data_IF_098079208217
#
_entry.id   IF_098079208217
#
_cell.length_a   1.000
_cell.length_b   1.000
_cell.length_c   1.000
_cell.angle_alpha   90.00
_cell.angle_beta   90.00
_cell.angle_gamma   90.00
#
_symmetry.space_group_name_H-M   'P 1'
#
loop_
_entity.id
_entity.type
_entity.pdbx_description
1 polymer ?
#
# COMPACT_ATOMS: atom_id res chain seq x y z
N UNK A 1 8.81 -9.62 30.78
CA UNK A 1 7.06 -9.73 30.47
C UNK A 1 6.27 -10.18 29.97
N UNK A 2 5.11 -11.47 29.87
CA UNK A 2 4.80 -12.08 28.66
C UNK A 2 3.99 -11.08 28.03
N UNK A 3 3.48 -10.67 27.01
CA UNK A 3 2.53 -9.89 26.83
C UNK A 3 1.26 -10.86 26.62
N UNK A 4 -0.38 -10.25 27.39
CA UNK A 4 -1.48 -11.28 27.12
C UNK A 4 -1.65 -12.19 26.07
N UNK A 5 -1.47 -11.73 24.86
CA UNK A 5 -1.63 -12.28 23.81
C UNK A 5 -0.78 -13.88 23.90
N UNK A 6 0.32 -13.96 25.01
CA UNK A 6 0.91 -15.62 24.73
C UNK A 6 0.67 -15.77 26.41
N UNK A 7 -0.20 -15.60 26.90
CA UNK A 7 -0.29 -16.13 28.47
C UNK A 7 -1.09 -17.13 28.19
N UNK A 8 0.13 -18.32 29.07
CA UNK A 8 -0.52 -19.78 28.83
C UNK A 8 -0.01 -20.55 27.89
N UNK A 9 1.10 -19.92 26.96
CA UNK A 9 1.84 -20.61 26.16
C UNK A 9 2.71 -20.83 26.15
N UNK A 10 3.67 -22.26 26.09
CA UNK A 10 4.91 -22.94 26.42
C UNK A 10 5.58 -22.56 25.28
N UNK A 11 7.28 -22.02 25.32
CA UNK A 11 8.05 -21.31 24.77
C UNK A 11 8.94 -22.62 24.31
N UNK A 12 9.15 -22.93 22.99
CA UNK A 12 10.37 -23.72 23.03
C UNK A 12 11.18 -23.71 24.13
N UNK A 13 11.96 -24.81 23.83
CA UNK A 13 14.01 -24.56 24.75
C UNK A 13 14.56 -24.78 23.68
N UNK A 14 15.68 -23.91 23.90
CA UNK A 14 17.18 -23.84 22.66
C UNK A 14 17.13 -24.85 22.03
N UNK A 15 17.43 -26.48 22.71
CA UNK A 15 17.60 -27.35 22.23
C UNK A 15 16.49 -27.96 20.95
N UNK A 16 15.36 -27.52 21.49
CA UNK A 16 13.97 -27.64 20.27
C UNK A 16 13.82 -26.76 19.14
N UNK A 17 14.54 -25.55 19.90
CA UNK A 17 14.45 -24.38 18.67
C UNK A 17 15.86 -24.67 17.34
N UNK A 18 16.84 -25.54 17.72
CA UNK A 18 17.89 -25.98 16.70
C UNK A 18 17.28 -27.37 16.23
N UNK A 19 16.54 -28.50 16.92
CA UNK A 19 16.41 -29.54 15.93
C UNK A 19 14.88 -29.73 15.62
N UNK A 20 13.89 -28.99 16.39
CA UNK A 20 12.49 -29.54 15.39
C UNK A 20 12.16 -28.27 14.05
N UNK A 21 11.40 -28.40 13.34
CA UNK A 21 10.80 -28.33 12.28
C UNK A 21 10.03 -26.56 12.32
N UNK A 22 10.95 -25.59 11.91
CA UNK A 22 9.96 -24.13 11.68
C UNK A 22 8.93 -24.47 10.82
N UNK A 23 7.79 -24.30 11.60
CA UNK A 23 6.13 -24.27 10.63
C UNK A 23 5.59 -22.54 10.99
N UNK A 24 5.32 -22.40 10.15
CA UNK A 24 4.56 -21.33 10.01
C UNK A 24 2.97 -20.67 10.77
N UNK A 25 2.67 -20.16 11.19
CA UNK A 25 1.68 -20.32 12.01
C UNK A 25 0.43 -19.14 10.82
N UNK A 26 -0.42 -19.24 10.89
CA UNK A 26 -1.86 -18.58 9.94
C UNK A 26 -1.42 -17.05 10.37
N UNK A 27 -1.33 -16.23 9.49
CA UNK A 27 -1.41 -14.74 9.56
C UNK A 27 -2.69 -14.55 9.57
N UNK A 28 -3.45 -13.47 10.68
CA UNK A 28 -4.71 -13.10 11.04
C UNK A 28 -5.32 -12.14 9.97
N UNK A 29 -6.29 -12.62 9.16
CA UNK A 29 -6.95 -11.95 8.44
C UNK A 29 -6.90 -10.39 8.09
N UNK A 30 -6.95 -9.64 9.24
CA UNK A 30 -6.85 -8.29 9.86
C UNK A 30 -6.13 -7.61 9.42
N UNK A 31 -4.34 -8.41 9.65
CA UNK A 31 -3.13 -7.91 8.95
C UNK A 31 -3.35 -8.05 7.40
N UNK A 32 -3.60 -9.06 6.38
CA UNK A 32 -3.83 -8.79 5.02
C UNK A 32 -4.63 -7.52 5.15
N UNK A 33 -5.83 -6.97 5.41
CA UNK A 33 -6.58 -5.96 5.19
C UNK A 33 -6.11 -4.53 5.89
N UNK A 34 -4.75 -4.86 6.85
CA UNK A 34 -4.44 -3.22 6.75
C UNK A 34 -3.48 -3.21 5.51
N UNK A 35 -2.73 -4.75 5.24
CA UNK A 35 -2.00 -4.51 3.98
C UNK A 35 -2.45 -3.46 2.99
N UNK A 36 -3.48 -3.95 2.87
CA UNK A 36 -4.96 -3.53 1.30
C UNK A 36 -5.09 -2.55 1.39
N UNK A 37 -5.20 -1.50 2.44
CA UNK A 37 -5.17 -0.71 2.55
C UNK A 37 -4.06 0.39 2.73
N UNK A 38 -3.05 -0.14 3.25
CA UNK A 38 -1.98 0.59 3.23
C UNK A 38 -1.50 0.67 1.33
N UNK A 39 -1.63 -0.34 0.19
CA UNK A 39 -1.31 -0.38 -0.27
C UNK A 39 -2.20 0.49 -1.48
N UNK A 40 -3.50 0.12 -0.82
CA UNK A 40 -4.97 1.35 -1.76
C UNK A 40 -4.49 2.75 -1.15
N UNK A 41 -4.19 3.33 -0.12
CA UNK A 41 -3.32 4.75 -0.46
C UNK A 41 -2.43 4.85 -0.42
N UNK A 42 -1.05 4.10 -0.57
CA UNK A 42 0.24 4.58 -1.60
C UNK A 42 -0.13 4.63 -2.81
N UNK A 43 -0.74 4.15 -3.75
CA UNK A 43 -1.27 3.75 -4.67
C UNK A 43 -1.87 4.67 -5.40
N UNK A 44 -3.23 5.24 -4.68
CA UNK A 44 -4.20 6.77 -4.54
C UNK A 44 -3.76 7.92 -4.60
N UNK A 45 -2.48 8.24 -4.35
CA UNK A 45 -1.26 9.13 -3.77
C UNK A 45 -0.80 9.29 -5.16
N UNK A 46 -0.12 8.52 -6.45
CA UNK A 46 0.58 8.47 -7.38
C UNK A 46 -0.70 8.47 -8.59
N UNK A 47 -1.86 7.91 -8.72
CA UNK A 47 -3.01 8.05 -9.50
C UNK A 47 -3.30 9.55 -9.27
N UNK A 48 -3.71 10.40 -8.35
CA UNK A 48 -4.03 11.40 -8.03
C UNK A 48 -3.49 12.59 -8.51
N UNK A 49 -2.02 12.46 -8.64
CA UNK A 49 -0.69 13.34 -8.84
C UNK A 49 -0.76 13.13 -10.38
N UNK A 50 -0.91 11.76 -10.89
CA UNK A 50 -0.95 11.79 -12.50
C UNK A 50 -1.83 12.17 -13.11
N UNK A 51 -3.40 11.94 -12.68
CA UNK A 51 -4.91 12.20 -12.82
C UNK A 51 -4.92 13.66 -13.20
N UNK A 52 -3.85 15.02 -12.04
CA UNK A 52 -4.59 15.64 -11.86
C UNK A 52 -4.16 16.32 -13.02
N UNK A 53 -2.10 16.05 -12.74
CA UNK A 53 -1.36 17.19 -13.41
C UNK A 53 -1.21 17.13 -14.96
N UNK A 54 -1.29 15.41 -15.54
CA UNK A 54 -1.33 14.96 -17.21
C UNK A 54 -2.37 15.18 -17.71
N UNK A 55 -3.14 15.71 -18.86
CA UNK A 55 -3.94 15.91 -20.05
C UNK A 55 -4.75 14.17 -20.28
N UNK A 56 -5.88 13.81 -20.48
CA UNK A 56 -6.58 12.97 -21.03
C UNK A 56 -5.21 12.45 -22.54
N UNK A 57 -5.03 11.23 -22.46
CA UNK A 57 -4.50 10.60 -23.09
C UNK A 57 -5.00 10.80 -25.05
N UNK A 58 -4.44 10.95 -26.21
CA UNK A 58 -5.59 10.90 -27.04
C UNK A 58 -5.87 9.36 -27.24
N UNK A 59 -7.38 9.46 -27.74
CA UNK A 59 -8.05 8.17 -27.61
C UNK A 59 -8.39 7.20 -26.77
N UNK A 60 -8.58 7.95 -25.97
CA UNK A 60 -8.35 7.61 -24.59
C UNK A 60 -10.22 7.98 -23.67
N UNK A 61 -10.98 7.49 -23.32
CA UNK A 61 -11.91 8.12 -22.83
C UNK A 61 -11.53 7.50 -20.79
N UNK A 62 -10.51 7.12 -20.95
CA UNK A 62 -10.70 6.56 -19.20
C UNK A 62 -9.80 7.12 -18.70
N UNK A 63 -9.10 7.78 -19.21
CA UNK A 63 -7.33 8.36 -18.70
C UNK A 63 -6.11 7.35 -18.28
N UNK A 64 -6.54 6.32 -18.89
CA UNK A 64 -5.10 5.35 -18.99
C UNK A 64 -4.12 5.74 -19.86
N UNK A 65 -3.26 5.19 -20.01
CA UNK A 65 -1.95 5.54 -20.97
C UNK A 65 -1.46 3.87 -21.36
N UNK A 66 -1.90 3.21 -20.65
CA UNK A 66 -1.37 1.67 -21.16
C UNK A 66 0.01 1.56 -20.70
N UNK A 67 0.57 0.18 -21.75
CA UNK A 67 1.98 -0.27 -21.01
C UNK A 67 3.01 1.03 -21.14
N UNK A 68 2.79 1.85 -22.38
CA UNK A 68 3.90 2.64 -22.54
C UNK A 68 3.54 4.60 -22.62
N UNK A 69 2.48 4.54 -22.03
CA UNK A 69 1.75 6.30 -22.55
C UNK A 69 1.76 6.43 -20.71
N UNK A 70 1.83 7.45 -21.12
CA UNK A 70 1.24 8.64 -19.76
C UNK A 70 0.17 8.56 -19.03
N UNK A 71 -0.38 8.00 -18.07
CA UNK A 71 -1.88 8.04 -17.65
C UNK A 71 -2.44 9.54 -16.90
N UNK A 72 -3.49 10.29 -17.27
CA UNK A 72 -3.87 11.43 -17.01
C UNK A 72 -5.35 11.42 -16.97
N UNK A 73 -6.29 12.70 -16.88
CA UNK A 73 -6.92 13.35 -17.25
C UNK A 73 -7.58 15.14 -17.28
N UNK A 74 -6.91 15.12 -16.55
CA UNK A 74 -7.26 16.96 -15.66
C UNK A 74 -6.72 18.23 -16.34
N UNK A 75 -5.33 17.99 -16.81
CA UNK A 75 -4.17 18.73 -17.72
C UNK A 75 -3.88 19.97 -16.53
N UNK A 76 -4.03 19.55 -15.25
CA UNK A 76 -3.68 20.88 -14.33
C UNK A 76 -2.62 21.51 -14.45
N UNK A 77 -1.54 20.36 -14.31
CA UNK A 77 -0.11 20.66 -14.30
C UNK A 77 0.79 20.63 -12.81
N UNK A 78 2.03 20.62 -12.87
CA UNK A 78 2.21 20.29 -11.70
C UNK A 78 1.55 21.03 -10.69
N UNK A 79 1.64 22.70 -10.87
CA UNK A 79 1.80 23.01 -9.40
C UNK A 79 0.06 22.87 -8.69
N UNK A 80 -0.63 22.69 -9.85
CA UNK A 80 -2.47 22.12 -8.83
C UNK A 80 -1.89 20.87 -8.49
N UNK A 81 -1.00 19.45 -8.92
CA UNK A 81 -0.76 18.66 -8.32
C UNK A 81 -0.39 18.43 -6.65
N UNK A 82 1.08 19.44 -6.01
CA UNK A 82 1.55 19.83 -5.23
C UNK A 82 1.46 20.43 -4.49
N UNK A 83 0.47 21.17 -4.84
CA UNK A 83 -0.73 21.74 -4.01
C UNK A 83 -1.62 21.18 -3.17
N UNK A 84 -2.13 20.33 -4.18
CA UNK A 84 -3.61 19.01 -3.31
C UNK A 84 -2.75 18.06 -2.45
N UNK A 85 -1.46 17.79 -2.77
CA UNK A 85 -0.80 16.55 -2.09
C UNK A 85 -0.21 17.92 -0.36
N UNK A 86 0.55 18.73 -0.81
CA UNK A 86 0.70 19.84 0.59
C UNK A 86 -0.18 19.52 1.06
N UNK A 87 -1.71 20.18 0.57
CA UNK A 87 -2.89 19.97 1.54
C UNK A 87 -3.16 18.94 1.98
N UNK A 88 -3.03 17.60 1.65
CA UNK A 88 -3.20 16.78 2.63
C UNK A 88 -2.13 16.28 3.65
N UNK A 89 -0.76 17.08 3.82
CA UNK A 89 0.09 16.95 4.78
C UNK A 89 -0.37 17.51 6.09
N UNK A 90 -1.35 18.18 5.64
CA UNK A 90 -1.65 19.02 7.31
C UNK A 90 -2.94 18.73 8.06
#
# INVERSE_FOLDING_TARGET
EVDPIHEGLEFPTEEELFALRRVSDAIPWTAYMIAVVELAERFSVTWQVNFIQQPLPPNSTTGAGGLNGQSGALGRGQQMSTGLTTFYQF
#
